data_IF_553071923729
#
_entry.id   IF_553071923729
#
_cell.length_a   1.000
_cell.length_b   1.000
_cell.length_c   1.000
_cell.angle_alpha   90.00
_cell.angle_beta   90.00
_cell.angle_gamma   90.00
#
_symmetry.space_group_name_H-M   'P 1'
#
loop_
_entity.id
_entity.type
_entity.pdbx_description
1 polymer ?
2 water ?
#
# COMPACT_ATOMS: atom_id res chain seq x y z
N UNK A 1 -6.94 -23.15 -13.57
CA UNK A 1 -8.42 -23.04 -13.55
C UNK A 1 -8.83 -21.71 -12.94
N UNK A 2 -10.11 -21.37 -13.02
CA UNK A 2 -10.62 -20.13 -12.45
C UNK A 2 -11.11 -20.40 -11.03
N UNK A 3 -10.72 -19.53 -10.10
CA UNK A 3 -11.14 -19.68 -8.71
C UNK A 3 -11.86 -18.43 -8.25
N UNK A 4 -12.78 -18.58 -7.30
CA UNK A 4 -13.52 -17.44 -6.80
C UNK A 4 -13.51 -17.37 -5.28
N UNK A 5 -13.73 -16.18 -4.76
CA UNK A 5 -13.77 -15.98 -3.33
C UNK A 5 -15.04 -15.19 -3.02
N UNK A 6 -15.65 -15.43 -1.87
CA UNK A 6 -16.87 -14.72 -1.49
C UNK A 6 -16.78 -14.30 -0.03
N UNK A 7 -17.23 -13.07 0.24
CA UNK A 7 -17.23 -12.54 1.61
C UNK A 7 -18.31 -11.46 1.68
N UNK A 8 -18.64 -11.03 2.90
CA UNK A 8 -19.65 -9.99 3.07
C UNK A 8 -19.19 -8.87 3.99
N UNK A 9 -19.92 -7.76 3.91
CA UNK A 9 -19.66 -6.60 4.75
C UNK A 9 -21.02 -6.10 5.22
N UNK A 10 -21.10 -5.70 6.49
CA UNK A 10 -22.35 -5.20 7.04
C UNK A 10 -23.25 -6.23 7.68
N UNK A 11 -22.67 -7.21 8.38
CA UNK A 11 -23.48 -8.22 9.02
C UNK A 11 -24.16 -7.73 10.31
N UNK A 12 -23.43 -6.97 11.11
CA UNK A 12 -23.98 -6.49 12.37
C UNK A 12 -24.66 -5.13 12.51
N UNK A 13 -24.43 -4.16 11.61
CA UNK A 13 -25.10 -2.86 11.80
C UNK A 13 -26.62 -2.85 11.70
N UNK A 14 -27.23 -1.86 12.36
CA UNK A 14 -28.68 -1.72 12.32
C UNK A 14 -29.07 -0.86 11.10
N UNK A 15 -28.12 -0.09 10.58
CA UNK A 15 -28.40 0.77 9.43
C UNK A 15 -27.67 0.29 8.17
N UNK A 16 -28.38 0.27 7.04
CA UNK A 16 -27.75 -0.11 5.79
C UNK A 16 -27.90 -1.55 5.32
N UNK A 17 -27.56 -1.81 4.05
CA UNK A 17 -27.67 -3.16 3.50
C UNK A 17 -26.51 -4.07 3.89
N UNK A 18 -26.68 -5.34 3.54
CA UNK A 18 -25.66 -6.36 3.74
C UNK A 18 -25.09 -6.49 2.34
N UNK A 19 -23.77 -6.37 2.22
CA UNK A 19 -23.12 -6.45 0.92
C UNK A 19 -22.32 -7.73 0.73
N UNK A 20 -22.64 -8.46 -0.34
CA UNK A 20 -21.93 -9.70 -0.67
C UNK A 20 -20.97 -9.37 -1.79
N UNK A 21 -19.70 -9.75 -1.62
CA UNK A 21 -18.72 -9.48 -2.66
C UNK A 21 -18.15 -10.76 -3.21
N UNK A 22 -17.92 -10.80 -4.52
CA UNK A 22 -17.36 -11.97 -5.17
C UNK A 22 -16.19 -11.54 -6.07
N UNK A 23 -15.09 -12.28 -6.00
CA UNK A 23 -13.91 -11.97 -6.80
C UNK A 23 -13.53 -13.23 -7.59
N UNK A 24 -13.17 -13.05 -8.86
CA UNK A 24 -12.80 -14.19 -9.71
C UNK A 24 -11.45 -13.98 -10.38
N UNK A 25 -10.59 -15.00 -10.34
CA UNK A 25 -9.26 -14.91 -10.95
C UNK A 25 -8.71 -16.27 -11.32
N UNK A 26 -7.72 -16.28 -12.20
CA UNK A 26 -7.11 -17.54 -12.61
C UNK A 26 -6.07 -17.90 -11.57
N UNK A 27 -6.09 -19.16 -11.14
CA UNK A 27 -5.17 -19.65 -10.11
C UNK A 27 -3.71 -19.29 -10.42
N UNK A 28 -3.40 -19.13 -11.70
CA UNK A 28 -2.04 -18.81 -12.13
C UNK A 28 -1.65 -17.37 -11.83
N UNK A 29 -2.65 -16.51 -11.63
CA UNK A 29 -2.38 -15.11 -11.35
C UNK A 29 -2.55 -14.68 -9.90
N UNK A 30 -2.63 -15.63 -8.98
CA UNK A 30 -2.78 -15.28 -7.57
C UNK A 30 -1.61 -14.40 -7.13
N UNK A 31 -0.45 -14.63 -7.73
CA UNK A 31 0.74 -13.85 -7.43
C UNK A 31 0.43 -12.35 -7.46
N UNK A 32 -0.43 -11.94 -8.39
CA UNK A 32 -0.83 -10.53 -8.54
C UNK A 32 -1.53 -9.96 -7.31
N UNK A 33 -2.36 -10.79 -6.68
CA UNK A 33 -3.08 -10.36 -5.48
C UNK A 33 -2.10 -10.21 -4.32
N UNK A 34 -1.12 -11.11 -4.27
CA UNK A 34 -0.12 -11.06 -3.22
C UNK A 34 0.73 -9.81 -3.38
N UNK A 35 1.05 -9.50 -4.64
CA UNK A 35 1.87 -8.33 -4.93
C UNK A 35 1.19 -7.01 -4.57
N UNK A 36 -0.12 -6.89 -4.79
CA UNK A 36 -0.81 -5.65 -4.46
C UNK A 36 -1.14 -5.56 -2.97
N UNK A 37 -0.97 -6.68 -2.28
CA UNK A 37 -1.21 -6.77 -0.84
C UNK A 37 -2.65 -6.75 -0.35
N UNK A 38 -3.52 -7.57 -0.94
CA UNK A 38 -4.92 -7.59 -0.52
C UNK A 38 -5.12 -7.94 0.96
N UNK A 39 -4.16 -8.65 1.53
CA UNK A 39 -4.24 -9.06 2.94
C UNK A 39 -4.06 -7.92 3.94
N UNK A 40 -3.54 -6.78 3.50
CA UNK A 40 -3.34 -5.65 4.41
C UNK A 40 -4.19 -4.44 4.06
N UNK A 41 -5.44 -4.69 3.70
CA UNK A 41 -6.35 -3.60 3.32
C UNK A 41 -6.99 -2.92 4.52
N UNK A 42 -7.35 -3.71 5.52
CA UNK A 42 -8.00 -3.20 6.73
C UNK A 42 -7.11 -2.25 7.52
N UNK A 43 -5.81 -2.31 7.26
CA UNK A 43 -4.87 -1.46 7.97
C UNK A 43 -4.57 -0.21 7.14
N UNK A 44 -5.43 0.07 6.16
CA UNK A 44 -5.26 1.23 5.31
C UNK A 44 -6.47 2.14 5.38
N UNK A 45 -6.26 3.42 5.12
CA UNK A 45 -7.35 4.39 5.14
C UNK A 45 -8.22 4.11 3.92
N UNK A 46 -9.53 4.35 4.01
CA UNK A 46 -10.41 4.10 2.87
C UNK A 46 -9.91 4.79 1.59
N UNK A 47 -8.93 5.68 1.76
CA UNK A 47 -8.37 6.37 0.61
C UNK A 47 -7.44 5.44 -0.15
N UNK A 48 -6.55 4.79 0.58
CA UNK A 48 -5.61 3.84 0.00
C UNK A 48 -6.41 2.62 -0.45
N UNK A 49 -7.38 2.24 0.37
CA UNK A 49 -8.23 1.10 0.09
C UNK A 49 -9.02 1.27 -1.20
N UNK A 50 -9.42 2.50 -1.50
CA UNK A 50 -10.15 2.78 -2.73
C UNK A 50 -9.20 2.59 -3.91
N UNK A 51 -7.96 3.03 -3.74
CA UNK A 51 -6.97 2.88 -4.80
C UNK A 51 -6.66 1.38 -4.96
N UNK A 52 -6.71 0.66 -3.85
CA UNK A 52 -6.46 -0.78 -3.86
C UNK A 52 -7.61 -1.43 -4.65
N UNK A 53 -8.82 -1.00 -4.34
CA UNK A 53 -10.03 -1.49 -4.99
C UNK A 53 -9.90 -1.31 -6.51
N UNK A 54 -9.49 -0.12 -6.93
CA UNK A 54 -9.32 0.17 -8.35
C UNK A 54 -8.30 -0.74 -9.02
N UNK A 55 -7.19 -1.02 -8.34
CA UNK A 55 -6.18 -1.89 -8.92
C UNK A 55 -6.71 -3.33 -8.99
N UNK A 56 -7.44 -3.72 -7.94
CA UNK A 56 -8.04 -5.05 -7.84
C UNK A 56 -8.93 -5.37 -9.03
N UNK A 57 -9.86 -4.46 -9.30
CA UNK A 57 -10.81 -4.60 -10.40
C UNK A 57 -10.16 -4.79 -11.77
N UNK A 58 -8.99 -4.22 -11.98
CA UNK A 58 -8.33 -4.37 -13.27
C UNK A 58 -7.62 -5.72 -13.36
N UNK A 59 -7.24 -6.26 -12.20
CA UNK A 59 -6.54 -7.53 -12.11
C UNK A 59 -7.45 -8.76 -12.19
N UNK A 60 -8.56 -8.70 -11.47
CA UNK A 60 -9.50 -9.82 -11.43
C UNK A 60 -10.13 -10.10 -12.79
N UNK A 61 -10.40 -11.37 -13.06
CA UNK A 61 -11.06 -11.72 -14.32
C UNK A 61 -12.50 -11.24 -14.26
N UNK A 62 -13.06 -11.21 -13.06
CA UNK A 62 -14.43 -10.75 -12.87
C UNK A 62 -14.74 -10.53 -11.39
N UNK A 63 -15.73 -9.69 -11.12
CA UNK A 63 -16.13 -9.43 -9.74
C UNK A 63 -17.63 -9.15 -9.74
N UNK A 64 -18.28 -9.37 -8.59
CA UNK A 64 -19.72 -9.17 -8.50
C UNK A 64 -20.12 -8.65 -7.12
N UNK A 65 -21.10 -7.75 -7.09
CA UNK A 65 -21.60 -7.20 -5.85
C UNK A 65 -23.11 -7.36 -5.77
N UNK A 66 -23.60 -7.77 -4.61
CA UNK A 66 -25.03 -7.96 -4.38
C UNK A 66 -25.40 -7.22 -3.10
N UNK A 67 -26.37 -6.31 -3.19
CA UNK A 67 -26.79 -5.57 -2.00
C UNK A 67 -28.10 -6.16 -1.47
N UNK A 68 -28.09 -6.60 -0.21
CA UNK A 68 -29.28 -7.15 0.41
C UNK A 68 -29.82 -6.03 1.30
N UNK A 69 -31.04 -5.57 0.99
CA UNK A 69 -31.69 -4.48 1.70
C UNK A 69 -32.18 -4.82 3.11
N UNK A 70 -32.33 -3.79 3.97
CA UNK A 70 -32.80 -4.02 5.34
C UNK A 70 -34.21 -4.64 5.34
N UNK A 71 -35.04 -4.28 4.36
CA UNK A 71 -36.40 -4.84 4.28
C UNK A 71 -36.31 -6.34 4.08
N UNK A 72 -35.38 -6.78 3.23
CA UNK A 72 -35.17 -8.20 2.95
C UNK A 72 -34.71 -8.89 4.24
N UNK A 73 -33.78 -8.26 4.94
CA UNK A 73 -33.28 -8.80 6.18
C UNK A 73 -34.42 -8.96 7.21
N UNK A 74 -35.23 -7.92 7.37
CA UNK A 74 -36.34 -7.96 8.33
C UNK A 74 -37.44 -8.99 8.01
N UNK A 75 -37.64 -9.29 6.72
CA UNK A 75 -38.67 -10.24 6.34
C UNK A 75 -38.16 -11.68 6.18
N UNK A 76 -36.94 -11.94 6.63
CA UNK A 76 -36.35 -13.28 6.52
C UNK A 76 -37.13 -14.36 7.28
N UNK A 77 -37.28 -15.54 6.69
CA UNK A 77 -37.98 -16.63 7.36
C UNK A 77 -37.00 -17.56 8.07
N UNK A 78 -35.73 -17.21 8.06
CA UNK A 78 -34.69 -18.01 8.70
C UNK A 78 -33.68 -17.11 9.40
N UNK A 79 -32.63 -17.70 9.96
CA UNK A 79 -31.61 -16.94 10.67
C UNK A 79 -30.72 -16.18 9.71
N UNK A 80 -29.95 -15.23 10.25
CA UNK A 80 -29.03 -14.45 9.43
C UNK A 80 -27.97 -15.35 8.79
N UNK A 81 -27.58 -16.41 9.48
CA UNK A 81 -26.58 -17.34 8.93
C UNK A 81 -27.12 -18.00 7.66
N UNK A 82 -28.36 -18.47 7.72
CA UNK A 82 -29.01 -19.13 6.59
C UNK A 82 -29.20 -18.12 5.46
N UNK A 83 -29.52 -16.90 5.85
CA UNK A 83 -29.72 -15.81 4.90
C UNK A 83 -28.42 -15.46 4.18
N UNK A 84 -27.30 -15.39 4.91
CA UNK A 84 -26.05 -15.03 4.26
C UNK A 84 -25.63 -16.13 3.28
N UNK A 85 -25.85 -17.37 3.67
CA UNK A 85 -25.52 -18.50 2.81
C UNK A 85 -26.38 -18.52 1.54
N UNK A 86 -27.65 -18.17 1.65
CA UNK A 86 -28.49 -18.18 0.45
C UNK A 86 -28.12 -17.03 -0.47
N UNK A 87 -27.70 -15.91 0.10
CA UNK A 87 -27.30 -14.77 -0.73
C UNK A 87 -25.91 -15.03 -1.32
N UNK A 88 -25.09 -15.82 -0.64
CA UNK A 88 -23.79 -16.17 -1.22
C UNK A 88 -24.10 -16.94 -2.49
N UNK A 89 -25.09 -17.82 -2.41
CA UNK A 89 -25.49 -18.64 -3.54
C UNK A 89 -26.06 -17.76 -4.67
N UNK A 90 -26.92 -16.80 -4.31
CA UNK A 90 -27.49 -15.93 -5.35
C UNK A 90 -26.38 -15.25 -6.16
N UNK A 91 -25.40 -14.67 -5.48
CA UNK A 91 -24.30 -13.99 -6.17
C UNK A 91 -23.45 -14.92 -7.02
N UNK A 92 -23.14 -16.09 -6.47
CA UNK A 92 -22.32 -17.08 -7.19
C UNK A 92 -23.01 -17.57 -8.46
N UNK A 93 -24.34 -17.70 -8.40
CA UNK A 93 -25.11 -18.15 -9.55
C UNK A 93 -25.25 -17.11 -10.64
N UNK A 94 -24.86 -15.87 -10.34
CA UNK A 94 -24.94 -14.75 -11.27
C UNK A 94 -23.66 -14.46 -12.04
N UNK A 95 -22.57 -15.14 -11.70
CA UNK A 95 -21.30 -14.93 -12.38
C UNK A 95 -21.35 -15.19 -13.88
N UNK A 96 -20.53 -14.46 -14.63
CA UNK A 96 -20.46 -14.60 -16.09
C UNK A 96 -19.23 -15.43 -16.42
N UNK A 97 -18.40 -15.63 -15.40
CA UNK A 97 -17.18 -16.42 -15.49
C UNK A 97 -17.29 -17.37 -14.30
N UNK A 98 -17.74 -18.59 -14.55
CA UNK A 98 -17.92 -19.55 -13.47
C UNK A 98 -16.62 -20.20 -13.00
N UNK A 99 -16.49 -20.41 -11.67
CA UNK A 99 -15.29 -21.02 -11.09
C UNK A 99 -15.51 -22.50 -10.76
N UNK A 100 -14.42 -23.25 -10.64
CA UNK A 100 -14.49 -24.67 -10.29
C UNK A 100 -14.18 -24.83 -8.79
N UNK A 101 -13.44 -23.88 -8.24
CA UNK A 101 -13.13 -23.89 -6.82
C UNK A 101 -13.61 -22.56 -6.24
N UNK A 102 -14.34 -22.66 -5.14
CA UNK A 102 -14.88 -21.49 -4.48
C UNK A 102 -14.47 -21.49 -3.01
N UNK A 103 -13.92 -20.38 -2.57
CA UNK A 103 -13.48 -20.24 -1.18
C UNK A 103 -14.32 -19.21 -0.48
N UNK A 104 -14.77 -19.55 0.72
CA UNK A 104 -15.59 -18.64 1.50
C UNK A 104 -15.23 -18.67 2.97
N UNK A 105 -15.52 -17.58 3.67
CA UNK A 105 -15.25 -17.48 5.10
C UNK A 105 -16.58 -17.84 5.76
N UNK A 106 -16.56 -18.91 6.53
CA UNK A 106 -17.73 -19.43 7.22
C UNK A 106 -18.14 -18.65 8.46
N UNK A 107 -17.29 -17.72 8.90
CA UNK A 107 -17.57 -16.90 10.07
C UNK A 107 -17.81 -17.69 11.35
N UNK A 108 -19.06 -17.72 11.82
CA UNK A 108 -19.39 -18.43 13.05
C UNK A 108 -20.03 -19.80 12.83
N UNK A 109 -20.31 -20.16 11.59
CA UNK A 109 -20.94 -21.44 11.31
C UNK A 109 -19.94 -22.55 10.96
N UNK A 110 -20.32 -23.78 11.28
CA UNK A 110 -19.48 -24.94 10.99
C UNK A 110 -19.15 -24.97 9.51
N UNK A 111 -17.85 -25.05 9.16
CA UNK A 111 -17.37 -25.09 7.77
C UNK A 111 -18.05 -26.07 6.83
N UNK A 112 -18.03 -27.36 7.20
CA UNK A 112 -18.64 -28.41 6.40
C UNK A 112 -20.09 -28.10 6.05
N UNK A 113 -20.81 -27.61 7.04
CA UNK A 113 -22.22 -27.27 6.84
C UNK A 113 -22.41 -26.05 5.95
N UNK A 114 -21.63 -25.00 6.20
CA UNK A 114 -21.75 -23.78 5.40
C UNK A 114 -21.42 -24.09 3.94
N UNK A 115 -20.37 -24.90 3.73
CA UNK A 115 -19.96 -25.28 2.39
C UNK A 115 -21.02 -26.14 1.68
N UNK A 116 -21.62 -27.08 2.41
CA UNK A 116 -22.64 -27.95 1.82
C UNK A 116 -23.84 -27.12 1.37
N UNK A 117 -24.16 -26.12 2.17
CA UNK A 117 -25.28 -25.22 1.90
C UNK A 117 -25.09 -24.51 0.55
N UNK A 118 -23.87 -24.03 0.32
CA UNK A 118 -23.57 -23.32 -0.91
C UNK A 118 -23.47 -24.30 -2.09
N UNK A 119 -22.84 -25.45 -1.86
CA UNK A 119 -22.70 -26.42 -2.93
C UNK A 119 -24.09 -26.86 -3.39
N UNK A 120 -24.98 -27.09 -2.42
CA UNK A 120 -26.34 -27.52 -2.73
C UNK A 120 -27.13 -26.46 -3.51
N UNK A 121 -26.85 -25.19 -3.27
CA UNK A 121 -27.56 -24.12 -3.96
C UNK A 121 -27.03 -23.76 -5.33
N UNK A 122 -25.74 -24.00 -5.56
CA UNK A 122 -25.12 -23.69 -6.85
C UNK A 122 -25.81 -24.37 -8.01
N UNK A 123 -25.97 -23.65 -9.11
CA UNK A 123 -26.62 -24.20 -10.30
C UNK A 123 -25.61 -24.96 -11.17
N UNK A 124 -24.34 -24.83 -10.84
CA UNK A 124 -23.26 -25.51 -11.55
C UNK A 124 -22.43 -26.29 -10.55
N UNK A 125 -21.66 -27.27 -11.05
CA UNK A 125 -20.81 -28.10 -10.19
C UNK A 125 -19.48 -27.44 -9.85
N UNK A 126 -19.14 -27.45 -8.56
CA UNK A 126 -17.89 -26.86 -8.12
C UNK A 126 -17.51 -27.35 -6.73
N UNK A 127 -16.25 -27.16 -6.36
CA UNK A 127 -15.79 -27.54 -5.03
C UNK A 127 -15.86 -26.28 -4.19
N UNK A 128 -16.49 -26.38 -3.03
CA UNK A 128 -16.62 -25.25 -2.13
C UNK A 128 -15.75 -25.48 -0.91
N UNK A 129 -14.84 -24.54 -0.68
CA UNK A 129 -13.95 -24.62 0.45
C UNK A 129 -14.31 -23.54 1.46
N UNK A 130 -14.93 -23.94 2.57
CA UNK A 130 -15.31 -22.99 3.60
C UNK A 130 -14.37 -23.14 4.78
N UNK A 131 -13.90 -22.02 5.33
CA UNK A 131 -12.99 -22.05 6.46
C UNK A 131 -13.10 -20.79 7.31
N UNK A 132 -12.86 -20.93 8.62
CA UNK A 132 -12.91 -19.77 9.49
C UNK A 132 -11.64 -18.98 9.13
N UNK A 133 -11.73 -17.65 9.23
CA UNK A 133 -10.58 -16.81 8.93
C UNK A 133 -10.00 -17.05 7.54
N UNK A 134 -10.86 -17.43 6.59
CA UNK A 134 -10.40 -17.67 5.23
C UNK A 134 -9.97 -16.35 4.59
N UNK A 135 -10.56 -15.25 5.04
CA UNK A 135 -10.25 -13.92 4.50
C UNK A 135 -8.80 -13.53 4.76
N UNK A 136 -8.17 -14.17 5.73
CA UNK A 136 -6.77 -13.85 6.02
C UNK A 136 -5.90 -14.90 5.34
N UNK A 137 -6.42 -16.11 5.25
CA UNK A 137 -5.70 -17.23 4.65
C UNK A 137 -5.63 -17.22 3.13
N UNK A 138 -6.75 -16.94 2.47
CA UNK A 138 -6.82 -16.95 1.00
C UNK A 138 -6.87 -15.57 0.32
N UNK A 139 -5.91 -15.31 -0.55
CA UNK A 139 -5.85 -14.03 -1.28
C UNK A 139 -7.16 -13.67 -1.98
N UNK A 140 -7.74 -14.64 -2.68
CA UNK A 140 -8.98 -14.39 -3.41
C UNK A 140 -10.15 -14.04 -2.49
N UNK A 141 -10.11 -14.51 -1.24
CA UNK A 141 -11.18 -14.17 -0.30
C UNK A 141 -10.90 -12.75 0.24
N UNK A 142 -9.63 -12.43 0.49
CA UNK A 142 -9.27 -11.08 0.93
C UNK A 142 -9.75 -10.13 -0.16
N UNK A 143 -9.58 -10.54 -1.41
CA UNK A 143 -10.00 -9.72 -2.54
C UNK A 143 -11.50 -9.47 -2.49
N UNK A 144 -12.28 -10.53 -2.24
CA UNK A 144 -13.73 -10.40 -2.14
C UNK A 144 -14.12 -9.49 -0.97
N UNK A 145 -13.37 -9.56 0.13
CA UNK A 145 -13.66 -8.73 1.29
C UNK A 145 -13.52 -7.22 0.98
N UNK A 146 -12.48 -6.86 0.23
CA UNK A 146 -12.26 -5.47 -0.14
C UNK A 146 -13.41 -4.96 -1.00
N UNK A 147 -13.80 -5.78 -1.97
CA UNK A 147 -14.91 -5.47 -2.87
C UNK A 147 -16.17 -5.15 -2.05
N UNK A 148 -16.48 -6.02 -1.09
CA UNK A 148 -17.67 -5.83 -0.24
C UNK A 148 -17.59 -4.60 0.66
N UNK A 149 -16.46 -4.42 1.34
CA UNK A 149 -16.30 -3.27 2.24
C UNK A 149 -16.31 -1.91 1.53
N UNK A 150 -15.56 -1.79 0.43
CA UNK A 150 -15.52 -0.52 -0.30
C UNK A 150 -16.92 -0.22 -0.84
N UNK A 151 -17.59 -1.24 -1.37
CA UNK A 151 -18.93 -1.06 -1.90
C UNK A 151 -19.88 -0.61 -0.79
N UNK A 152 -19.78 -1.25 0.37
CA UNK A 152 -20.65 -0.88 1.48
C UNK A 152 -20.42 0.52 2.00
N UNK A 153 -19.16 0.89 2.21
CA UNK A 153 -18.84 2.23 2.69
C UNK A 153 -19.32 3.30 1.73
N UNK A 154 -19.23 3.02 0.42
CA UNK A 154 -19.69 3.98 -0.58
C UNK A 154 -21.19 4.20 -0.42
N UNK A 155 -21.93 3.12 -0.23
CA UNK A 155 -23.38 3.18 -0.07
C UNK A 155 -23.72 3.94 1.20
N UNK A 156 -22.95 3.69 2.26
CA UNK A 156 -23.16 4.35 3.55
C UNK A 156 -23.01 5.86 3.41
N UNK A 157 -21.90 6.29 2.83
CA UNK A 157 -21.68 7.72 2.63
C UNK A 157 -22.83 8.33 1.84
N UNK A 158 -23.35 7.58 0.87
CA UNK A 158 -24.46 8.04 0.05
C UNK A 158 -25.74 8.21 0.87
N UNK A 159 -25.97 7.28 1.81
CA UNK A 159 -27.16 7.33 2.65
C UNK A 159 -27.13 8.50 3.63
N UNK A 160 -25.95 8.83 4.14
CA UNK A 160 -25.83 9.95 5.09
C UNK A 160 -26.12 11.29 4.41
N UNK A 161 -25.85 11.36 3.12
CA UNK A 161 -26.09 12.59 2.38
C UNK A 161 -27.60 12.83 2.26
N UNK A 162 -28.36 11.74 2.29
CA UNK A 162 -29.81 11.83 2.18
C UNK A 162 -30.50 11.90 3.54
N UNK A 163 -30.02 11.08 4.48
CA UNK A 163 -30.64 11.02 5.80
C UNK A 163 -29.92 11.76 6.92
N UNK A 164 -28.70 12.19 6.67
CA UNK A 164 -27.94 12.90 7.69
C UNK A 164 -26.89 12.04 8.35
N UNK A 165 -26.15 12.64 9.27
CA UNK A 165 -25.09 11.95 9.99
C UNK A 165 -25.65 11.01 11.06
N UNK A 166 -25.79 9.73 10.72
CA UNK A 166 -26.32 8.74 11.66
C UNK A 166 -25.24 7.85 12.25
N UNK A 167 -24.01 8.34 12.25
CA UNK A 167 -22.90 7.58 12.81
C UNK A 167 -22.45 6.40 11.98
N UNK A 168 -21.83 5.43 12.66
CA UNK A 168 -21.33 4.23 11.99
C UNK A 168 -22.44 3.31 11.54
N UNK A 169 -23.59 3.39 12.19
CA UNK A 169 -24.70 2.54 11.83
C UNK A 169 -24.77 1.32 12.72
N UNK A 170 -23.82 1.19 13.63
CA UNK A 170 -23.79 0.07 14.57
C UNK A 170 -24.55 0.40 15.84
N UNK A 171 -25.22 -0.60 16.42
CA UNK A 171 -25.99 -0.41 17.66
C UNK A 171 -25.24 0.26 18.82
N UNK A 172 -23.98 -0.07 19.01
CA UNK A 172 -23.21 0.52 20.10
C UNK A 172 -22.81 1.99 19.89
N UNK A 173 -22.93 2.48 18.66
CA UNK A 173 -22.57 3.87 18.35
C UNK A 173 -23.57 4.86 18.94
N UNK A 174 -23.12 5.71 19.89
CA UNK A 174 -23.97 6.71 20.54
C UNK A 174 -24.74 7.58 19.55
N UNK A 175 -24.05 8.03 18.50
CA UNK A 175 -24.67 8.88 17.48
C UNK A 175 -25.79 8.11 16.78
N UNK A 176 -25.53 6.84 16.48
CA UNK A 176 -26.52 5.99 15.81
C UNK A 176 -27.75 5.86 16.69
N UNK A 177 -27.55 5.56 17.97
CA UNK A 177 -28.67 5.41 18.90
C UNK A 177 -29.51 6.69 18.95
N UNK A 178 -28.85 7.83 19.03
CA UNK A 178 -29.55 9.11 19.09
C UNK A 178 -30.28 9.42 17.78
N UNK A 179 -29.62 9.14 16.65
CA UNK A 179 -30.26 9.41 15.35
C UNK A 179 -31.55 8.61 15.21
N UNK A 180 -31.51 7.35 15.59
CA UNK A 180 -32.69 6.47 15.50
C UNK A 180 -33.80 6.94 16.45
N UNK A 181 -33.42 7.39 17.65
CA UNK A 181 -34.42 7.87 18.60
C UNK A 181 -35.06 9.14 18.08
N UNK A 182 -34.25 10.07 17.59
CA UNK A 182 -34.76 11.34 17.06
C UNK A 182 -35.67 11.13 15.86
N UNK A 183 -35.26 10.23 14.95
CA UNK A 183 -36.06 9.96 13.76
C UNK A 183 -37.44 9.41 14.12
N UNK A 184 -37.48 8.38 14.95
CA UNK A 184 -38.74 7.78 15.36
C UNK A 184 -39.64 8.79 16.07
N UNK A 185 -39.03 9.61 16.91
CA UNK A 185 -39.77 10.63 17.65
C UNK A 185 -40.39 11.67 16.71
N UNK A 186 -39.65 12.04 15.68
CA UNK A 186 -40.13 13.02 14.72
C UNK A 186 -41.09 12.45 13.67
N UNK A 187 -40.86 11.22 13.23
CA UNK A 187 -41.71 10.65 12.20
C UNK A 187 -42.68 9.52 12.59
N UNK A 188 -42.53 8.96 13.79
CA UNK A 188 -43.44 7.91 14.21
C UNK A 188 -43.12 6.52 13.68
N UNK A 189 -42.03 6.41 12.92
CA UNK A 189 -41.59 5.12 12.39
C UNK A 189 -40.17 5.27 11.84
N UNK A 190 -39.63 4.23 11.21
CA UNK A 190 -38.27 4.29 10.65
C UNK A 190 -38.24 4.32 9.13
N UNK A 191 -37.15 4.86 8.53
CA UNK A 191 -37.05 4.92 7.07
C UNK A 191 -36.56 3.55 6.58
N UNK A 192 -36.64 3.30 5.27
CA UNK A 192 -36.20 2.00 4.74
C UNK A 192 -34.76 1.55 5.01
N UNK A 193 -33.89 2.45 5.45
CA UNK A 193 -32.50 2.08 5.70
C UNK A 193 -32.28 1.37 7.06
N UNK A 194 -33.30 1.36 7.90
CA UNK A 194 -33.17 0.74 9.21
C UNK A 194 -33.70 -0.70 9.26
N UNK A 195 -32.95 -1.58 9.91
CA UNK A 195 -33.36 -2.98 10.06
C UNK A 195 -34.23 -3.01 11.32
N UNK A 196 -35.55 -2.93 11.13
CA UNK A 196 -36.47 -2.92 12.24
C UNK A 196 -36.39 -4.14 13.16
N UNK A 197 -35.82 -5.23 12.65
CA UNK A 197 -35.70 -6.44 13.47
C UNK A 197 -34.52 -6.42 14.41
N UNK A 198 -33.64 -5.43 14.28
CA UNK A 198 -32.50 -5.31 15.19
C UNK A 198 -33.04 -4.88 16.55
N UNK A 199 -32.55 -5.51 17.62
CA UNK A 199 -33.01 -5.19 18.98
C UNK A 199 -33.04 -3.69 19.30
N UNK A 200 -32.00 -2.97 18.89
CA UNK A 200 -31.91 -1.54 19.12
C UNK A 200 -33.11 -0.79 18.55
N UNK A 201 -33.49 -1.13 17.32
CA UNK A 201 -34.63 -0.50 16.66
C UNK A 201 -35.96 -0.92 17.28
N UNK A 202 -36.09 -2.23 17.52
CA UNK A 202 -37.32 -2.76 18.11
C UNK A 202 -37.60 -2.09 19.44
N UNK A 203 -36.57 -1.93 20.26
CA UNK A 203 -36.74 -1.31 21.57
C UNK A 203 -37.17 0.15 21.53
N UNK A 204 -36.61 0.92 20.60
CA UNK A 204 -36.99 2.32 20.46
C UNK A 204 -38.47 2.37 20.09
N UNK A 205 -38.90 1.41 19.27
CA UNK A 205 -40.30 1.33 18.86
C UNK A 205 -41.22 1.17 20.07
N UNK A 206 -40.91 0.18 20.90
CA UNK A 206 -41.69 -0.11 22.10
C UNK A 206 -41.78 1.12 23.00
N UNK A 207 -40.61 1.69 23.32
CA UNK A 207 -40.55 2.86 24.17
C UNK A 207 -41.49 3.94 23.63
N UNK A 208 -41.45 4.13 22.31
CA UNK A 208 -42.31 5.13 21.66
C UNK A 208 -43.77 4.88 21.97
N UNK A 209 -44.13 3.61 22.12
CA UNK A 209 -45.51 3.25 22.44
C UNK A 209 -45.85 3.78 23.82
N UNK A 210 -45.81 5.10 23.96
CA UNK A 210 -46.10 5.79 25.21
C UNK A 210 -45.23 5.30 26.37
N UNK A 211 -43.96 5.72 26.37
CA UNK A 211 -43.04 5.34 27.43
C UNK A 211 -41.65 5.93 27.20
N UNK B 1 14.87 -10.57 -21.69
CA UNK B 1 15.92 -9.51 -21.51
C UNK B 1 15.87 -8.88 -20.13
N UNK B 2 17.05 -8.58 -19.58
CA UNK B 2 17.14 -7.96 -18.27
C UNK B 2 17.33 -6.45 -18.40
N UNK B 3 16.65 -5.71 -17.55
CA UNK B 3 16.76 -4.26 -17.55
C UNK B 3 17.14 -3.80 -16.15
N UNK B 4 17.75 -2.62 -16.06
CA UNK B 4 18.16 -2.10 -14.75
C UNK B 4 17.84 -0.62 -14.61
N UNK B 5 17.81 -0.19 -13.35
CA UNK B 5 17.54 1.19 -13.02
C UNK B 5 18.58 1.58 -11.97
N UNK B 6 18.98 2.85 -11.96
CA UNK B 6 19.95 3.34 -11.00
C UNK B 6 19.50 4.71 -10.49
N UNK B 7 19.68 4.95 -9.20
CA UNK B 7 19.30 6.23 -8.62
C UNK B 7 20.05 6.42 -7.31
N UNK B 8 19.95 7.61 -6.72
CA UNK B 8 20.62 7.85 -5.45
C UNK B 8 19.75 8.58 -4.44
N UNK B 9 20.20 8.57 -3.20
CA UNK B 9 19.51 9.26 -2.13
C UNK B 9 20.59 9.88 -1.23
N UNK B 10 20.33 11.07 -0.73
CA UNK B 10 21.28 11.73 0.15
C UNK B 10 22.22 12.73 -0.51
N UNK B 11 21.75 13.40 -1.56
CA UNK B 11 22.59 14.38 -2.24
C UNK B 11 22.74 15.71 -1.49
N UNK B 12 21.63 16.23 -0.97
CA UNK B 12 21.70 17.51 -0.30
C UNK B 12 21.94 17.66 1.20
N UNK B 13 21.71 16.63 2.03
CA UNK B 13 21.93 16.80 3.47
C UNK B 13 23.38 17.07 3.89
N UNK B 14 23.55 17.68 5.06
CA UNK B 14 24.86 17.98 5.57
C UNK B 14 25.34 16.80 6.41
N UNK B 15 24.41 15.93 6.79
CA UNK B 15 24.75 14.76 7.61
C UNK B 15 24.38 13.43 6.96
N UNK B 16 25.24 12.44 7.14
CA UNK B 16 24.95 11.13 6.60
C UNK B 16 25.59 10.84 5.26
N UNK B 17 25.51 9.59 4.78
CA UNK B 17 26.11 9.21 3.51
C UNK B 17 25.22 9.48 2.31
N UNK B 18 25.81 9.24 1.14
CA UNK B 18 25.14 9.36 -0.14
C UNK B 18 24.97 7.89 -0.53
N UNK B 19 23.78 7.50 -0.96
CA UNK B 19 23.53 6.11 -1.31
C UNK B 19 23.17 5.92 -2.77
N UNK B 20 23.82 4.95 -3.41
CA UNK B 20 23.53 4.62 -4.80
C UNK B 20 22.80 3.28 -4.80
N UNK B 21 21.70 3.20 -5.54
CA UNK B 21 20.96 1.96 -5.61
C UNK B 21 20.74 1.49 -7.04
N UNK B 22 20.89 0.19 -7.24
CA UNK B 22 20.69 -0.41 -8.55
C UNK B 22 19.66 -1.54 -8.45
N UNK B 23 18.73 -1.59 -9.39
CA UNK B 23 17.71 -2.65 -9.43
C UNK B 23 17.73 -3.36 -10.79
N UNK B 24 17.63 -4.69 -10.79
CA UNK B 24 17.63 -5.47 -12.02
C UNK B 24 16.44 -6.42 -12.06
N UNK B 25 15.77 -6.49 -13.20
CA UNK B 25 14.62 -7.38 -13.34
C UNK B 25 14.46 -7.81 -14.80
N UNK B 26 13.85 -8.98 -15.00
CA UNK B 26 13.61 -9.46 -16.35
C UNK B 26 12.44 -8.63 -16.87
N UNK B 27 12.55 -8.16 -18.10
CA UNK B 27 11.51 -7.33 -18.70
C UNK B 27 10.09 -7.92 -18.67
N UNK B 28 9.98 -9.25 -18.64
CA UNK B 28 8.66 -9.88 -18.61
C UNK B 28 7.96 -9.77 -17.26
N UNK B 29 8.71 -9.38 -16.23
CA UNK B 29 8.12 -9.26 -14.89
C UNK B 29 7.93 -7.84 -14.35
N UNK B 30 7.99 -6.86 -15.24
CA UNK B 30 7.80 -5.49 -14.78
C UNK B 30 6.41 -5.35 -14.16
N UNK B 31 5.48 -6.18 -14.62
CA UNK B 31 4.12 -6.14 -14.08
C UNK B 31 4.13 -6.26 -12.56
N UNK B 32 5.05 -7.07 -12.03
CA UNK B 32 5.11 -7.22 -10.57
C UNK B 32 5.44 -5.87 -9.94
N UNK B 33 6.28 -5.09 -10.61
CA UNK B 33 6.65 -3.79 -10.07
C UNK B 33 5.45 -2.85 -10.12
N UNK B 34 4.64 -2.98 -11.16
CA UNK B 34 3.46 -2.12 -11.27
C UNK B 34 2.49 -2.47 -10.14
N UNK B 35 2.33 -3.77 -9.90
CA UNK B 35 1.42 -4.24 -8.86
C UNK B 35 1.80 -3.82 -7.44
N UNK B 36 3.05 -4.02 -7.04
CA UNK B 36 3.45 -3.62 -5.69
C UNK B 36 3.41 -2.09 -5.54
N UNK B 37 3.35 -1.39 -6.66
CA UNK B 37 3.26 0.07 -6.66
C UNK B 37 4.52 0.87 -6.43
N UNK B 38 5.61 0.51 -7.09
CA UNK B 38 6.86 1.25 -6.90
C UNK B 38 6.75 2.74 -7.22
N UNK B 39 5.89 3.08 -8.18
CA UNK B 39 5.70 4.47 -8.59
C UNK B 39 5.12 5.42 -7.55
N UNK B 40 4.47 4.86 -6.52
CA UNK B 40 3.84 5.70 -5.49
C UNK B 40 4.46 5.59 -4.09
N UNK B 41 5.70 5.15 -4.00
CA UNK B 41 6.36 5.00 -2.71
C UNK B 41 6.61 6.34 -2.02
N UNK B 42 6.75 7.40 -2.81
CA UNK B 42 7.02 8.72 -2.29
C UNK B 42 5.96 9.23 -1.30
N UNK B 43 4.72 8.79 -1.47
CA UNK B 43 3.65 9.23 -0.56
C UNK B 43 3.42 8.25 0.59
N UNK B 44 4.30 7.26 0.72
CA UNK B 44 4.15 6.28 1.79
C UNK B 44 4.83 6.74 3.09
N UNK B 45 4.52 6.05 4.18
CA UNK B 45 5.12 6.35 5.48
C UNK B 45 6.43 5.58 5.54
N UNK B 46 7.29 5.88 6.52
CA UNK B 46 8.56 5.16 6.62
C UNK B 46 8.35 3.66 6.75
N UNK B 47 7.44 3.27 7.62
CA UNK B 47 7.16 1.86 7.85
C UNK B 47 6.56 1.13 6.66
N UNK B 48 5.71 1.82 5.89
CA UNK B 48 5.10 1.19 4.72
C UNK B 48 6.15 0.94 3.64
N UNK B 49 7.08 1.88 3.50
CA UNK B 49 8.14 1.76 2.51
C UNK B 49 9.09 0.62 2.91
N UNK B 50 9.26 0.43 4.21
CA UNK B 50 10.10 -0.66 4.72
C UNK B 50 9.53 -1.94 4.16
N UNK B 51 8.21 -2.08 4.27
CA UNK B 51 7.50 -3.25 3.77
C UNK B 51 7.63 -3.36 2.25
N UNK B 52 7.57 -2.25 1.54
CA UNK B 52 7.68 -2.27 0.08
C UNK B 52 9.07 -2.80 -0.29
N UNK B 53 10.09 -2.32 0.42
CA UNK B 53 11.47 -2.73 0.18
C UNK B 53 11.63 -4.26 0.29
N UNK B 54 11.03 -4.86 1.31
CA UNK B 54 11.11 -6.30 1.50
C UNK B 54 10.47 -7.08 0.35
N UNK B 55 9.36 -6.57 -0.17
CA UNK B 55 8.69 -7.22 -1.30
C UNK B 55 9.53 -7.04 -2.55
N UNK B 56 10.02 -5.83 -2.77
CA UNK B 56 10.83 -5.50 -3.93
C UNK B 56 12.04 -6.43 -4.02
N UNK B 57 12.76 -6.57 -2.92
CA UNK B 57 13.94 -7.42 -2.87
C UNK B 57 13.65 -8.88 -3.27
N UNK B 58 12.47 -9.38 -2.93
CA UNK B 58 12.16 -10.75 -3.31
C UNK B 58 11.78 -10.84 -4.79
N UNK B 59 11.28 -9.75 -5.34
CA UNK B 59 10.86 -9.73 -6.74
C UNK B 59 12.01 -9.49 -7.74
N UNK B 60 12.90 -8.57 -7.42
CA UNK B 60 14.03 -8.24 -8.29
C UNK B 60 14.94 -9.43 -8.56
N UNK B 61 15.48 -9.51 -9.78
CA UNK B 61 16.41 -10.58 -10.12
C UNK B 61 17.72 -10.32 -9.39
N UNK B 62 18.02 -9.05 -9.17
CA UNK B 62 19.27 -8.66 -8.51
C UNK B 62 19.21 -7.17 -8.10
N UNK B 63 20.08 -6.75 -7.20
CA UNK B 63 20.13 -5.35 -6.79
C UNK B 63 21.49 -5.07 -6.14
N UNK B 64 21.85 -3.80 -6.05
CA UNK B 64 23.13 -3.42 -5.45
C UNK B 64 23.04 -2.11 -4.69
N UNK B 65 23.74 -2.04 -3.56
CA UNK B 65 23.75 -0.86 -2.71
C UNK B 65 25.19 -0.39 -2.60
N UNK B 66 25.41 0.90 -2.82
CA UNK B 66 26.74 1.49 -2.73
C UNK B 66 26.67 2.73 -1.85
N UNK B 67 27.41 2.70 -0.75
CA UNK B 67 27.39 3.84 0.17
C UNK B 67 28.63 4.72 -0.02
N UNK B 68 28.43 6.03 0.13
CA UNK B 68 29.51 7.01 0.02
C UNK B 68 29.44 7.82 1.31
N UNK B 69 30.50 7.74 2.11
CA UNK B 69 30.57 8.45 3.40
C UNK B 69 30.83 9.94 3.27
N UNK B 70 30.52 10.71 4.33
CA UNK B 70 30.78 12.15 4.26
C UNK B 70 32.26 12.44 4.06
N UNK B 71 33.12 11.55 4.55
CA UNK B 71 34.56 11.73 4.38
C UNK B 71 34.93 11.66 2.91
N UNK B 72 34.38 10.67 2.21
CA UNK B 72 34.67 10.52 0.77
C UNK B 72 34.12 11.75 0.05
N UNK B 73 32.90 12.14 0.42
CA UNK B 73 32.25 13.30 -0.16
C UNK B 73 33.12 14.56 -0.02
N UNK B 74 33.67 14.77 1.17
CA UNK B 74 34.52 15.94 1.42
C UNK B 74 35.81 15.92 0.60
N UNK B 75 36.36 14.73 0.36
CA UNK B 75 37.61 14.61 -0.40
C UNK B 75 37.36 14.64 -1.90
N UNK B 76 36.09 14.80 -2.26
CA UNK B 76 35.64 14.88 -3.65
C UNK B 76 36.66 15.66 -4.49
N UNK B 77 36.94 15.17 -5.70
CA UNK B 77 37.89 15.80 -6.61
C UNK B 77 37.21 16.85 -7.48
N UNK B 78 35.97 16.56 -7.85
CA UNK B 78 35.20 17.47 -8.70
C UNK B 78 33.89 17.81 -8.01
N UNK B 79 32.83 17.88 -8.79
CA UNK B 79 31.51 18.19 -8.27
C UNK B 79 30.81 16.95 -7.77
N UNK B 80 29.65 17.16 -7.14
CA UNK B 80 28.86 16.04 -6.64
C UNK B 80 28.31 15.29 -7.85
N UNK B 81 27.95 16.05 -8.89
CA UNK B 81 27.43 15.44 -10.11
C UNK B 81 28.41 14.42 -10.66
N UNK B 82 29.68 14.80 -10.73
CA UNK B 82 30.69 13.88 -11.26
C UNK B 82 30.90 12.69 -10.33
N UNK B 83 30.87 12.93 -9.03
CA UNK B 83 31.04 11.85 -8.06
C UNK B 83 29.89 10.84 -8.18
N UNK B 84 28.65 11.31 -8.22
CA UNK B 84 27.52 10.40 -8.33
C UNK B 84 27.58 9.59 -9.63
N UNK B 85 27.97 10.24 -10.73
CA UNK B 85 28.05 9.56 -12.02
C UNK B 85 29.11 8.45 -12.00
N UNK B 86 30.26 8.73 -11.40
CA UNK B 86 31.31 7.72 -11.32
C UNK B 86 30.83 6.59 -10.42
N UNK B 87 30.04 6.90 -9.40
CA UNK B 87 29.53 5.84 -8.52
C UNK B 87 28.44 5.01 -9.21
N UNK B 88 27.65 5.64 -10.08
CA UNK B 88 26.61 4.91 -10.82
C UNK B 88 27.33 3.80 -11.60
N UNK B 89 28.42 4.17 -12.25
CA UNK B 89 29.21 3.21 -13.03
C UNK B 89 29.79 2.10 -12.16
N UNK B 90 30.31 2.45 -10.99
CA UNK B 90 30.89 1.43 -10.10
C UNK B 90 29.82 0.42 -9.70
N UNK B 91 28.67 0.91 -9.26
CA UNK B 91 27.57 0.04 -8.85
C UNK B 91 27.08 -0.83 -10.02
N UNK B 92 26.96 -0.24 -11.21
CA UNK B 92 26.51 -1.01 -12.37
C UNK B 92 27.51 -2.09 -12.76
N UNK B 93 28.79 -1.88 -12.48
CA UNK B 93 29.81 -2.87 -12.80
C UNK B 93 29.94 -3.94 -11.71
N UNK B 94 29.17 -3.83 -10.64
CA UNK B 94 29.27 -4.82 -9.56
C UNK B 94 28.11 -5.81 -9.49
N UNK B 95 27.24 -5.80 -10.49
CA UNK B 95 26.07 -6.69 -10.51
C UNK B 95 26.37 -8.15 -10.81
N UNK B 96 25.48 -9.02 -10.34
CA UNK B 96 25.59 -10.45 -10.58
C UNK B 96 24.85 -10.79 -11.87
N UNK B 97 23.71 -10.12 -12.07
CA UNK B 97 22.90 -10.31 -13.27
C UNK B 97 23.08 -9.03 -14.11
N UNK B 98 23.80 -9.14 -15.23
CA UNK B 98 24.06 -7.98 -16.09
C UNK B 98 22.84 -7.60 -16.93
N UNK B 99 22.52 -6.30 -16.99
CA UNK B 99 21.38 -5.84 -17.78
C UNK B 99 21.78 -5.51 -19.22
N UNK B 100 20.78 -5.52 -20.10
CA UNK B 100 20.95 -5.23 -21.52
C UNK B 100 20.65 -3.74 -21.70
N UNK B 101 19.67 -3.25 -20.95
CA UNK B 101 19.28 -1.85 -21.01
C UNK B 101 19.24 -1.25 -19.60
N UNK B 102 19.84 -0.07 -19.46
CA UNK B 102 19.89 0.63 -18.18
C UNK B 102 19.17 1.97 -18.28
N UNK B 103 18.31 2.26 -17.29
CA UNK B 103 17.56 3.52 -17.26
C UNK B 103 18.03 4.40 -16.11
N UNK B 104 18.22 5.69 -16.38
CA UNK B 104 18.69 6.65 -15.39
C UNK B 104 18.16 8.07 -15.62
N UNK B 105 18.30 8.92 -14.61
CA UNK B 105 17.90 10.32 -14.71
C UNK B 105 19.20 11.12 -14.68
N UNK B 106 19.46 11.87 -15.74
CA UNK B 106 20.71 12.65 -15.82
C UNK B 106 20.73 14.01 -15.10
N UNK B 107 19.60 14.44 -14.58
CA UNK B 107 19.53 15.72 -13.87
C UNK B 107 20.17 16.86 -14.66
N UNK B 108 21.12 17.57 -14.04
CA UNK B 108 21.81 18.70 -14.65
C UNK B 108 22.56 18.44 -15.97
N UNK B 109 23.01 17.20 -16.15
CA UNK B 109 23.77 16.85 -17.35
C UNK B 109 22.89 16.52 -18.55
N UNK B 110 23.36 16.90 -19.74
CA UNK B 110 22.63 16.59 -20.97
C UNK B 110 22.45 15.08 -20.98
N UNK B 111 21.21 14.59 -21.16
CA UNK B 111 20.91 13.16 -21.20
C UNK B 111 21.75 12.36 -22.18
N UNK B 112 21.97 12.91 -23.36
CA UNK B 112 22.75 12.24 -24.40
C UNK B 112 24.19 12.02 -23.92
N UNK B 113 24.83 13.09 -23.50
CA UNK B 113 26.21 12.98 -23.02
C UNK B 113 26.28 12.11 -21.76
N UNK B 114 25.28 12.24 -20.89
CA UNK B 114 25.27 11.45 -19.66
C UNK B 114 25.16 9.94 -19.98
N UNK B 115 24.18 9.56 -20.80
CA UNK B 115 24.03 8.15 -21.17
C UNK B 115 25.31 7.56 -21.79
N UNK B 116 25.97 8.32 -22.65
CA UNK B 116 27.20 7.84 -23.28
C UNK B 116 28.30 7.69 -22.26
N UNK B 117 28.31 8.58 -21.26
CA UNK B 117 29.30 8.53 -20.19
C UNK B 117 29.17 7.24 -19.39
N UNK B 118 27.96 6.89 -18.99
CA UNK B 118 27.74 5.68 -18.22
C UNK B 118 28.10 4.45 -19.03
N UNK B 119 27.61 4.41 -20.27
CA UNK B 119 27.85 3.31 -21.18
C UNK B 119 29.33 3.03 -21.38
N UNK B 120 30.12 4.10 -21.52
CA UNK B 120 31.56 3.96 -21.72
C UNK B 120 32.27 3.39 -20.49
N UNK B 121 31.69 3.60 -19.31
CA UNK B 121 32.30 3.10 -18.09
C UNK B 121 32.01 1.63 -17.79
N UNK B 122 30.97 1.08 -18.43
CA UNK B 122 30.58 -0.32 -18.22
C UNK B 122 31.62 -1.29 -18.77
N UNK B 123 31.77 -2.43 -18.11
CA UNK B 123 32.72 -3.44 -18.56
C UNK B 123 32.03 -4.48 -19.42
N UNK B 124 30.78 -4.18 -19.78
CA UNK B 124 29.97 -5.05 -20.62
C UNK B 124 29.13 -4.17 -21.54
N UNK B 125 28.61 -4.76 -22.62
CA UNK B 125 27.80 -4.01 -23.56
C UNK B 125 26.37 -3.84 -23.09
N UNK B 126 25.91 -2.59 -23.04
CA UNK B 126 24.56 -2.30 -22.62
C UNK B 126 24.10 -0.96 -23.15
N UNK B 127 22.80 -0.82 -23.38
CA UNK B 127 22.25 0.45 -23.85
C UNK B 127 21.83 1.25 -22.64
N UNK B 128 22.15 2.54 -22.65
CA UNK B 128 21.81 3.44 -21.55
C UNK B 128 20.75 4.44 -22.00
N UNK B 129 19.68 4.52 -21.22
CA UNK B 129 18.56 5.42 -21.52
C UNK B 129 18.38 6.42 -20.37
N UNK B 130 18.53 7.70 -20.66
CA UNK B 130 18.40 8.73 -19.63
C UNK B 130 17.25 9.70 -19.88
N UNK B 131 16.55 10.08 -18.82
CA UNK B 131 15.45 11.02 -18.95
C UNK B 131 15.06 11.61 -17.60
N UNK B 132 14.74 12.89 -17.60
CA UNK B 132 14.32 13.55 -16.37
C UNK B 132 13.04 12.91 -15.86
N UNK B 133 12.92 12.79 -14.55
CA UNK B 133 11.73 12.18 -13.95
C UNK B 133 11.66 10.68 -14.27
N UNK B 134 12.81 10.08 -14.53
CA UNK B 134 12.87 8.65 -14.83
C UNK B 134 12.31 7.81 -13.68
N UNK B 135 12.50 8.27 -12.44
CA UNK B 135 12.01 7.55 -11.28
C UNK B 135 10.48 7.54 -11.23
N UNK B 136 9.84 8.20 -12.19
CA UNK B 136 8.40 8.25 -12.25
C UNK B 136 7.92 7.58 -13.54
N UNK B 137 8.78 7.62 -14.55
CA UNK B 137 8.45 7.02 -15.84
C UNK B 137 8.73 5.52 -15.90
N UNK B 138 9.90 5.11 -15.44
CA UNK B 138 10.28 3.69 -15.50
C UNK B 138 10.18 2.97 -14.16
N UNK B 139 9.40 1.90 -14.14
CA UNK B 139 9.24 1.10 -12.92
C UNK B 139 10.58 0.68 -12.33
N UNK B 140 11.51 0.25 -13.17
CA UNK B 140 12.81 -0.22 -12.65
C UNK B 140 13.62 0.89 -12.01
N UNK B 141 13.39 2.14 -12.41
CA UNK B 141 14.12 3.25 -11.79
C UNK B 141 13.46 3.55 -10.43
N UNK B 142 12.13 3.46 -10.36
CA UNK B 142 11.43 3.69 -9.10
C UNK B 142 11.94 2.68 -8.08
N UNK B 143 12.17 1.46 -8.56
CA UNK B 143 12.67 0.38 -7.71
C UNK B 143 14.03 0.74 -7.15
N UNK B 144 14.92 1.22 -8.02
CA UNK B 144 16.26 1.60 -7.56
C UNK B 144 16.13 2.75 -6.58
N UNK B 145 15.21 3.67 -6.85
CA UNK B 145 15.00 4.80 -5.97
C UNK B 145 14.56 4.33 -4.57
N UNK B 146 13.68 3.34 -4.53
CA UNK B 146 13.22 2.80 -3.25
C UNK B 146 14.41 2.20 -2.54
N UNK B 147 15.22 1.41 -3.25
CA UNK B 147 16.40 0.79 -2.67
C UNK B 147 17.31 1.82 -1.99
N UNK B 148 17.66 2.88 -2.71
CA UNK B 148 18.53 3.91 -2.16
C UNK B 148 17.93 4.64 -0.95
N UNK B 149 16.66 5.02 -1.07
CA UNK B 149 15.94 5.76 -0.03
C UNK B 149 15.80 5.01 1.30
N UNK B 150 15.25 3.81 1.25
CA UNK B 150 15.07 3.01 2.45
C UNK B 150 16.42 2.75 3.08
N UNK B 151 17.41 2.41 2.25
CA UNK B 151 18.77 2.16 2.74
C UNK B 151 19.29 3.40 3.48
N UNK B 152 19.10 4.58 2.88
CA UNK B 152 19.57 5.82 3.49
C UNK B 152 18.86 6.12 4.81
N UNK B 153 17.53 6.04 4.82
CA UNK B 153 16.77 6.32 6.02
C UNK B 153 17.10 5.38 7.16
N UNK B 154 17.43 4.12 6.83
CA UNK B 154 17.81 3.16 7.84
C UNK B 154 19.15 3.57 8.46
N UNK B 155 20.07 4.05 7.62
CA UNK B 155 21.38 4.47 8.11
C UNK B 155 21.25 5.70 9.00
N UNK B 156 20.43 6.66 8.58
CA UNK B 156 20.22 7.88 9.36
C UNK B 156 19.62 7.50 10.72
N UNK B 157 18.65 6.58 10.70
CA UNK B 157 18.02 6.13 11.92
C UNK B 157 19.10 5.60 12.86
N UNK B 158 20.01 4.80 12.34
CA UNK B 158 21.10 4.23 13.15
C UNK B 158 21.98 5.33 13.73
N UNK B 159 22.17 6.41 12.97
CA UNK B 159 23.00 7.49 13.44
C UNK B 159 22.30 8.25 14.57
N UNK B 160 20.99 8.50 14.42
CA UNK B 160 20.25 9.21 15.45
C UNK B 160 20.26 8.38 16.73
N UNK B 161 20.21 7.05 16.57
CA UNK B 161 20.21 6.13 17.70
C UNK B 161 21.50 6.29 18.48
N UNK B 162 22.57 6.65 17.79
CA UNK B 162 23.88 6.82 18.41
C UNK B 162 24.23 8.25 18.81
N UNK B 163 23.80 9.23 18.03
CA UNK B 163 24.13 10.63 18.35
C UNK B 163 22.96 11.48 18.85
N UNK B 164 21.74 10.98 18.71
CA UNK B 164 20.59 11.75 19.16
C UNK B 164 19.85 12.37 17.98
N UNK B 165 18.83 13.18 18.28
CA UNK B 165 18.02 13.80 17.24
C UNK B 165 18.64 15.03 16.58
N UNK B 166 19.36 14.82 15.48
CA UNK B 166 19.98 15.93 14.77
C UNK B 166 19.11 16.47 13.64
N UNK B 167 17.85 16.03 13.59
CA UNK B 167 16.94 16.50 12.56
C UNK B 167 16.96 15.75 11.24
N UNK B 168 16.50 16.41 10.18
CA UNK B 168 16.44 15.81 8.85
C UNK B 168 17.82 15.74 8.21
N UNK B 169 18.81 16.36 8.85
CA UNK B 169 20.15 16.36 8.33
C UNK B 169 20.38 17.41 7.26
N UNK B 170 19.31 18.03 6.79
CA UNK B 170 19.42 19.06 5.77
C UNK B 170 19.79 20.42 6.37
N UNK B 171 20.53 21.24 5.62
CA UNK B 171 20.97 22.58 6.04
C UNK B 171 19.88 23.48 6.63
N UNK B 172 18.90 23.82 5.81
CA UNK B 172 17.80 24.69 6.23
C UNK B 172 16.98 24.16 7.40
N UNK B 173 17.27 22.94 7.85
CA UNK B 173 16.52 22.37 8.96
C UNK B 173 16.94 23.04 10.27
N UNK B 174 16.01 23.73 10.93
CA UNK B 174 16.28 24.42 12.20
C UNK B 174 16.88 23.48 13.24
N UNK B 175 16.34 22.27 13.34
CA UNK B 175 16.83 21.28 14.29
C UNK B 175 18.30 21.00 14.08
N UNK B 176 18.65 20.62 12.86
CA UNK B 176 20.03 20.29 12.49
C UNK B 176 21.00 21.42 12.76
N UNK B 177 20.64 22.65 12.39
CA UNK B 177 21.51 23.79 12.62
C UNK B 177 21.82 23.88 14.11
N UNK B 178 20.75 23.94 14.91
CA UNK B 178 20.87 24.03 16.37
C UNK B 178 21.72 22.89 16.92
N UNK B 179 21.51 21.69 16.39
CA UNK B 179 22.26 20.53 16.85
C UNK B 179 23.74 20.64 16.52
N UNK B 180 24.06 21.08 15.31
CA UNK B 180 25.46 21.24 14.89
C UNK B 180 26.10 22.40 15.65
N UNK B 181 25.42 23.54 15.66
CA UNK B 181 25.95 24.71 16.35
C UNK B 181 26.21 24.36 17.81
N UNK B 182 25.26 23.66 18.44
CA UNK B 182 25.40 23.26 19.82
C UNK B 182 26.51 22.21 20.02
N UNK B 183 26.64 21.30 19.05
CA UNK B 183 27.65 20.26 19.13
C UNK B 183 29.07 20.82 19.04
N UNK B 184 29.28 21.72 18.09
CA UNK B 184 30.60 22.32 17.90
C UNK B 184 30.96 23.25 19.05
N UNK B 185 29.98 23.98 19.57
CA UNK B 185 30.23 24.90 20.68
C UNK B 185 30.78 24.19 21.91
N UNK B 186 30.34 22.96 22.12
CA UNK B 186 30.79 22.16 23.25
C UNK B 186 32.06 21.38 22.93
N UNK B 187 31.95 20.44 22.00
CA UNK B 187 33.08 19.60 21.61
C UNK B 187 34.16 20.37 20.87
N UNK B 188 33.77 21.44 20.18
CA UNK B 188 34.75 22.21 19.44
C UNK B 188 35.19 21.38 18.25
N UNK B 189 34.36 20.41 17.89
CA UNK B 189 34.65 19.53 16.76
C UNK B 189 33.34 18.90 16.26
N UNK B 190 33.40 18.33 15.06
CA UNK B 190 32.23 17.68 14.44
C UNK B 190 32.43 16.17 14.38
N UNK B 191 31.35 15.39 14.57
CA UNK B 191 31.53 13.94 14.49
C UNK B 191 31.75 13.60 13.01
N UNK B 192 32.29 12.42 12.71
CA UNK B 192 32.53 12.03 11.33
C UNK B 192 31.31 11.97 10.41
N UNK B 193 30.12 12.12 10.98
CA UNK B 193 28.89 12.08 10.19
C UNK B 193 28.61 13.39 9.45
N UNK B 194 29.40 14.42 9.73
CA UNK B 194 29.20 15.72 9.10
C UNK B 194 30.04 15.97 7.85
N UNK B 195 29.40 16.47 6.80
CA UNK B 195 30.12 16.79 5.57
C UNK B 195 30.69 18.19 5.80
N UNK B 196 31.94 18.25 6.24
CA UNK B 196 32.59 19.52 6.54
C UNK B 196 32.71 20.49 5.36
N UNK B 197 32.55 20.00 4.13
CA UNK B 197 32.64 20.90 2.98
C UNK B 197 31.32 21.63 2.73
N UNK B 198 30.28 21.24 3.45
CA UNK B 198 28.99 21.89 3.28
C UNK B 198 29.04 23.32 3.84
N UNK B 199 28.39 24.25 3.17
CA UNK B 199 28.38 25.65 3.60
C UNK B 199 28.06 25.79 5.09
N UNK B 200 26.94 25.20 5.52
CA UNK B 200 26.52 25.27 6.92
C UNK B 200 27.63 24.90 7.89
N UNK B 201 28.33 23.81 7.58
CA UNK B 201 29.43 23.35 8.44
C UNK B 201 30.55 24.39 8.48
N UNK B 202 31.05 24.76 7.31
CA UNK B 202 32.13 25.74 7.22
C UNK B 202 31.79 27.02 7.98
N UNK B 203 30.57 27.52 7.79
CA UNK B 203 30.13 28.75 8.45
C UNK B 203 30.22 28.61 9.97
N UNK B 204 29.77 27.47 10.49
CA UNK B 204 29.81 27.22 11.93
C UNK B 204 31.24 27.18 12.47
N UNK B 205 32.11 26.43 11.80
CA UNK B 205 33.50 26.35 12.23
C UNK B 205 34.12 27.75 12.27
N UNK B 206 33.80 28.55 11.27
CA UNK B 206 34.30 29.92 11.16
C UNK B 206 33.62 30.83 12.17
N UNK B 207 32.35 30.59 12.43
CA UNK B 207 31.59 31.39 13.39
C UNK B 207 32.10 31.14 14.79
N UNK B 208 32.15 29.87 15.18
CA UNK B 208 32.62 29.50 16.51
C UNK B 208 34.14 29.58 16.52
N UNK B 209 34.67 30.53 15.76
CA UNK B 209 36.10 30.78 15.65
C UNK B 209 36.31 32.23 15.24
N UNK B 210 35.23 33.00 15.22
CA UNK B 210 35.27 34.41 14.86
C UNK B 210 34.10 35.20 15.47
N UNK B 211 32.90 34.65 15.41
CA UNK B 211 31.72 35.32 15.96
C UNK B 211 30.93 34.43 16.92
#
# INVERSE_FOLDING_TARGET
>A
MKVAGVDEAGRGPVIGPLVIGVAVIDEKNIERLRDIGVKDSKQLTPGQREKLFSKLIDILDDYYVLLVTPKEIDERHHSMNELEAEKFVVALNSLRIKPQKIYVDSADVDPKRFASLIKAGLKYEATVIAEHKADAKYEIVSAASIIAKVTRDREIEKLKQKYGEFGSGYPSDPRTKEWLEEYYKQYGDFPPIVRRTWETARKIEERFRKNQLTLDKFLK
>B
MKVAGVDEAGRGPVIGPLVIGVAVIDEKNIERLRDIGVKDSKQLTPGQREKLFSKLIDILDDYYVLLVTPKEIDERHHSMNELEAEKFVVALNSLRIKPQKIYVDSADVDPKRFASLIKAGLKYEATVIAEHKADAKYEIVSAASIIAKVTRDREIEKLKQKYGEFGSGYPSDPRTKEWLEEYYKQYGDFPPIVRRTWETARKIEERFRKNQLTLDKFLK
#
